data_IF_876713630186
#
_entry.id   IF_876713630186
#
_cell.length_a   1.000
_cell.length_b   1.000
_cell.length_c   1.000
_cell.angle_alpha   90.00
_cell.angle_beta   90.00
_cell.angle_gamma   90.00
#
_symmetry.space_group_name_H-M   'P 1'
#
loop_
_entity.id
_entity.type
_entity.pdbx_description
1 polymer ?
#
# COMPACT_ATOMS: atom_id res chain seq x y z
N UNK A 1 28.65 28.88 -31.21
CA UNK A 1 26.97 28.83 -31.44
C UNK A 1 26.47 28.37 -29.83
N UNK A 2 25.97 29.14 -28.97
CA UNK A 2 25.36 29.04 -27.74
C UNK A 2 23.66 28.91 -27.89
N UNK A 3 22.87 27.72 -27.62
CA UNK A 3 22.06 27.28 -27.31
C UNK A 3 21.93 26.30 -26.42
N UNK A 4 21.36 26.93 -25.50
CA UNK A 4 21.49 26.26 -24.08
C UNK A 4 21.41 26.81 -22.81
N UNK A 5 21.21 27.87 -22.87
CA UNK A 5 20.23 28.30 -21.31
C UNK A 5 19.15 28.58 -21.61
N UNK A 6 17.92 27.79 -20.85
CA UNK A 6 16.86 27.62 -20.42
C UNK A 6 15.79 26.61 -19.85
N UNK A 7 16.56 26.47 -18.53
CA UNK A 7 16.13 25.18 -17.84
C UNK A 7 15.86 25.14 -16.54
N UNK A 8 16.63 26.60 -16.11
CA UNK A 8 17.02 26.15 -14.69
C UNK A 8 15.52 27.97 -14.28
N UNK A 9 14.91 27.30 -14.44
CA UNK A 9 13.62 28.75 -14.13
C UNK A 9 12.39 27.81 -13.76
N UNK A 10 12.05 26.62 -12.76
CA UNK A 10 11.35 27.35 -11.68
C UNK A 10 11.75 26.09 -10.26
N UNK A 11 12.53 26.31 -9.79
CA UNK A 11 12.52 25.76 -8.40
C UNK A 11 12.39 27.29 -7.27
N UNK A 12 10.84 27.80 -7.83
CA UNK A 12 10.47 28.81 -6.56
C UNK A 12 10.64 27.80 -5.31
N UNK A 13 11.69 28.32 -4.77
CA UNK A 13 11.38 27.60 -3.38
C UNK A 13 10.14 28.41 -2.67
N UNK A 14 9.48 27.19 -2.18
CA UNK A 14 7.75 27.46 -1.52
C UNK A 14 8.05 28.32 -0.46
N UNK A 15 7.52 29.48 -0.42
CA UNK A 15 7.49 30.05 0.82
C UNK A 15 6.64 29.54 2.04
N UNK A 16 7.52 28.99 3.14
CA UNK A 16 6.46 28.02 3.82
C UNK A 16 6.07 29.20 4.89
N UNK A 17 6.10 30.55 4.77
CA UNK A 17 5.04 31.35 5.89
C UNK A 17 3.95 31.33 5.51
N UNK A 18 3.12 31.14 3.75
CA UNK A 18 2.22 31.42 3.43
C UNK A 18 1.68 29.51 4.05
N UNK A 19 0.18 30.04 4.74
CA UNK A 19 -0.38 28.42 5.25
C UNK A 19 -0.73 28.20 3.84
N UNK A 20 -0.80 26.81 3.24
CA UNK A 20 -1.44 25.93 2.49
C UNK A 20 -2.77 26.23 2.37
N UNK A 21 -3.40 26.24 1.06
CA UNK A 21 -4.33 26.81 0.18
C UNK A 21 -5.36 24.73 0.63
N UNK A 22 -6.82 25.47 0.91
CA UNK A 22 -7.20 23.77 1.18
C UNK A 22 -7.05 23.23 -0.08
N UNK A 23 -7.34 23.61 -1.29
CA UNK A 23 -7.16 22.90 -2.62
C UNK A 23 -5.90 21.90 -2.68
N UNK A 24 -4.55 22.63 -2.27
CA UNK A 24 -3.10 22.14 -1.87
C UNK A 24 -3.20 20.93 -1.17
N UNK A 25 -4.13 21.13 0.29
CA UNK A 25 -4.70 19.89 1.55
C UNK A 25 -4.79 18.68 0.96
N UNK A 26 -6.21 18.64 -0.11
CA UNK A 26 -6.56 18.24 -0.60
C UNK A 26 -5.71 17.39 -2.06
N UNK A 27 -5.27 18.04 -2.69
CA UNK A 27 -4.41 17.64 -3.77
C UNK A 27 -3.11 16.61 -2.90
N UNK A 28 -2.79 16.94 -1.79
CA UNK A 28 -1.50 15.97 -1.72
C UNK A 28 -2.46 14.91 -0.82
N UNK A 29 -3.27 15.05 -0.04
CA UNK A 29 -4.15 13.99 0.39
C UNK A 29 -4.79 13.29 -0.59
N UNK A 30 -5.17 13.68 -1.78
CA UNK A 30 -5.07 12.40 -2.53
C UNK A 30 -4.13 11.76 -3.74
N UNK A 31 -3.34 12.46 -3.90
CA UNK A 31 -1.87 11.82 -4.09
C UNK A 31 -1.45 11.02 -3.22
N UNK A 32 -1.26 10.90 -1.52
CA UNK A 32 -1.01 9.77 -0.74
C UNK A 32 -2.15 8.75 -0.79
N UNK A 33 -3.54 8.64 -0.80
CA UNK A 33 -4.30 7.93 -1.01
C UNK A 33 -4.00 7.76 -2.14
N UNK A 34 -3.55 7.78 -3.27
CA UNK A 34 -3.70 6.92 -4.72
C UNK A 34 -2.49 6.47 -4.37
N UNK A 35 -1.38 6.56 -3.57
CA UNK A 35 -0.11 5.68 -3.55
C UNK A 35 -0.22 4.55 -2.73
N UNK A 36 -1.38 4.66 -1.35
CA UNK A 36 -1.37 3.69 -0.66
C UNK A 36 -2.18 2.73 -1.27
N UNK A 37 -3.25 3.53 -1.75
CA UNK A 37 -4.39 2.32 -2.83
C UNK A 37 -3.49 1.49 -3.70
N UNK A 38 -2.43 1.75 -4.26
CA UNK A 38 -1.80 1.43 -4.98
C UNK A 38 -0.50 0.40 -4.78
N UNK A 39 -0.48 0.64 -3.28
CA UNK A 39 0.55 0.00 -2.42
C UNK A 39 -0.23 -1.80 -2.09
N UNK A 40 -1.41 -0.89 -1.32
CA UNK A 40 -2.62 -2.10 -1.05
C UNK A 40 -2.76 -3.21 -2.33
N UNK A 41 -2.70 -2.77 -3.27
CA UNK A 41 -3.05 -3.84 -5.17
C UNK A 41 -1.89 -4.47 -5.12
N UNK A 42 -0.60 -3.58 -4.73
CA UNK A 42 0.45 -4.64 -4.92
C UNK A 42 0.68 -5.92 -3.91
N UNK A 43 0.05 -5.97 -2.77
CA UNK A 43 0.32 -6.56 -1.71
C UNK A 43 -0.84 -7.68 -1.85
N UNK A 44 -1.84 -7.20 -1.81
CA UNK A 44 -2.99 -8.34 -2.57
C UNK A 44 -2.53 -9.11 -3.79
N UNK A 45 -1.89 -8.72 -5.12
CA UNK A 45 -1.75 -9.37 -6.18
C UNK A 45 -0.19 -10.37 -5.49
N UNK A 46 0.86 -10.14 -4.32
CA UNK A 46 1.94 -11.25 -4.02
C UNK A 46 1.07 -12.11 -3.12
N UNK A 47 -0.12 -11.97 -2.41
CA UNK A 47 -0.16 -12.58 -1.56
C UNK A 47 -1.78 -13.78 -2.30
N UNK A 48 -2.32 -12.86 -3.47
CA UNK A 48 -2.56 -14.35 -4.16
C UNK A 48 -1.72 -15.37 -4.82
N UNK A 49 -0.68 -14.91 -5.67
CA UNK A 49 0.55 -15.62 -6.38
C UNK A 49 1.23 -16.66 -5.33
N UNK A 50 1.26 -15.82 -3.68
CA UNK A 50 2.24 -17.05 -3.14
C UNK A 50 1.12 -17.88 -2.62
N UNK A 51 -0.05 -17.85 -2.04
CA UNK A 51 -1.14 -18.58 -1.87
C UNK A 51 -1.48 -19.42 -3.16
N UNK A 52 -1.71 -19.35 -4.26
CA UNK A 52 -1.43 -20.29 -4.99
C UNK A 52 -0.41 -21.04 -5.33
N UNK A 53 0.74 -20.43 -5.19
CA UNK A 53 2.48 -21.54 -4.87
C UNK A 53 1.99 -22.21 -4.12
N UNK A 54 1.57 -21.97 -2.82
CA UNK A 54 1.61 -22.75 -1.40
C UNK A 54 0.31 -24.19 -1.60
N UNK A 55 -0.35 -24.09 -2.17
CA UNK A 55 -2.05 -24.56 -2.90
C UNK A 55 -1.67 -25.87 -3.62
N UNK A 56 -0.76 -25.23 -4.92
CA UNK A 56 -0.12 -26.47 -5.39
C UNK A 56 0.88 -27.35 -4.91
N UNK A 57 1.82 -26.60 -3.91
CA UNK A 57 3.00 -27.35 -3.12
C UNK A 57 2.09 -28.04 -2.33
N UNK A 58 0.96 -28.07 -1.48
CA UNK A 58 0.32 -28.49 -0.58
C UNK A 58 -0.32 -29.89 -1.09
N UNK A 59 -1.08 -29.67 -2.11
CA UNK A 59 -1.31 -30.55 -3.40
C UNK A 59 -0.38 -31.98 -3.57
N UNK A 60 0.72 -31.61 -3.51
CA UNK A 60 1.79 -33.18 -3.92
C UNK A 60 2.19 -33.10 -2.64
N UNK A 61 2.33 -32.72 -1.88
CA UNK A 61 3.16 -32.93 0.17
C UNK A 61 2.29 -33.82 0.73
N UNK A 62 2.97 -34.26 1.70
CA UNK A 62 2.81 -35.34 2.76
C UNK A 62 2.03 -34.69 3.45
N UNK A 63 1.10 -35.30 4.39
CA UNK A 63 -0.06 -34.56 5.21
C UNK A 63 0.46 -34.01 5.90
N UNK A 64 1.65 -34.03 6.69
CA UNK A 64 2.25 -33.03 7.47
C UNK A 64 2.84 -31.47 7.28
N UNK A 65 3.11 -31.59 5.66
CA UNK A 65 4.04 -30.45 4.98
C UNK A 65 2.51 -29.84 4.60
N UNK A 66 1.87 -30.50 3.92
CA UNK A 66 0.60 -29.90 3.35
C UNK A 66 -0.45 -29.05 4.83
N UNK A 67 -0.67 -29.57 5.88
CA UNK A 67 -1.09 -29.00 6.86
C UNK A 67 -0.67 -27.84 7.52
N UNK A 68 0.61 -27.70 7.58
CA UNK A 68 1.53 -26.51 7.23
C UNK A 68 1.19 -25.40 6.67
N UNK A 69 1.63 -25.97 5.57
CA UNK A 69 1.30 -25.20 4.36
C UNK A 69 -0.15 -24.21 4.31
N UNK A 70 -1.74 -25.18 4.28
CA UNK A 70 -2.54 -24.77 4.65
C UNK A 70 -3.37 -23.75 6.13
N UNK A 71 -2.14 -23.92 7.11
CA UNK A 71 -2.38 -22.62 8.19
C UNK A 71 -1.30 -21.70 7.67
N UNK A 72 -0.48 -21.44 6.85
CA UNK A 72 0.23 -20.40 6.46
C UNK A 72 -0.51 -19.62 5.71
N UNK A 73 -1.14 -20.29 4.76
CA UNK A 73 -2.30 -19.47 3.92
C UNK A 73 -3.63 -19.05 4.21
N UNK A 74 -4.34 -19.78 5.27
CA UNK A 74 -4.93 -19.39 6.26
C UNK A 74 -5.01 -17.88 6.79
N UNK A 75 -3.16 -17.82 7.55
CA UNK A 75 -2.75 -16.66 8.00
C UNK A 75 -2.94 -15.26 7.10
N UNK A 76 -1.97 -16.03 5.73
CA UNK A 76 -2.10 -14.84 4.53
C UNK A 76 -3.28 -13.94 4.07
N UNK A 77 -4.46 -15.19 3.79
CA UNK A 77 -5.70 -15.03 3.62
C UNK A 77 -6.26 -14.02 4.78
N UNK A 78 -6.52 -13.60 5.94
CA UNK A 78 -6.65 -13.03 6.84
C UNK A 78 -6.14 -11.59 6.48
N UNK A 79 -4.81 -11.47 6.01
CA UNK A 79 -3.91 -10.16 6.09
C UNK A 79 -4.60 -9.55 4.78
N UNK A 80 -5.30 -10.16 3.39
CA UNK A 80 -6.09 -9.99 2.50
C UNK A 80 -7.04 -9.28 2.78
N UNK A 81 -7.90 -9.71 4.00
CA UNK A 81 -8.87 -9.37 4.19
C UNK A 81 -9.23 -8.06 4.92
N UNK A 82 -8.24 -7.86 5.93
CA UNK A 82 -7.82 -6.72 6.44
C UNK A 82 -7.42 -5.99 5.28
N UNK A 83 -6.26 -6.02 4.04
CA UNK A 83 -6.03 -4.83 3.22
C UNK A 83 -7.96 -4.50 2.31
N UNK A 84 -7.94 -5.30 2.17
CA UNK A 84 -9.85 -4.77 1.84
C UNK A 84 -10.71 -4.21 2.42
N UNK A 85 -10.77 -4.33 3.77
CA UNK A 85 -11.30 -3.21 4.54
C UNK A 85 -10.41 -2.53 4.65
N UNK A 86 -9.42 -2.00 4.59
CA UNK A 86 -8.54 -0.82 4.35
C UNK A 86 -8.51 -0.28 3.30
N UNK A 87 -8.60 -0.74 2.11
CA UNK A 87 -9.17 0.06 0.75
C UNK A 87 -10.65 0.35 0.76
N UNK A 88 -11.61 -0.12 1.27
CA UNK A 88 -12.91 0.65 1.58
C UNK A 88 -13.05 1.42 2.44
N UNK A 89 -11.47 1.98 3.54
CA UNK A 89 -11.97 2.91 4.71
C UNK A 89 -10.85 4.16 3.57
N UNK A 90 -10.12 3.97 2.90
CA UNK A 90 -9.16 4.67 2.23
C UNK A 90 -10.07 5.07 0.79
N UNK A 91 -10.89 4.78 0.09
CA UNK A 91 -12.18 5.28 -0.86
C UNK A 91 -13.20 5.82 -0.28
N UNK A 92 -13.54 5.55 0.93
CA UNK A 92 -14.76 6.36 1.80
C UNK A 92 -14.35 7.83 2.17
N UNK A 93 -15.46 8.75 1.00
CA UNK A 93 -14.33 10.38 0.96
C UNK A 93 -15.40 10.73 2.50
N UNK A 94 -15.67 10.70 3.38
CA UNK A 94 -15.89 10.60 4.58
C UNK A 94 -14.64 10.97 5.63
N UNK A 95 -13.75 10.52 5.66
CA UNK A 95 -12.12 10.33 6.83
C UNK A 95 -11.52 12.04 6.86
N UNK A 96 -12.15 13.36 6.26
CA UNK A 96 -11.32 14.68 6.00
C UNK A 96 -10.83 14.65 7.32
N UNK A 97 -11.40 14.17 8.66
CA UNK A 97 -10.43 14.58 9.68
C UNK A 97 -9.60 12.87 10.27
N UNK A 98 -9.25 12.14 9.81
CA UNK A 98 -8.98 11.05 10.47
C UNK A 98 -7.29 10.45 9.49
N UNK A 99 -7.60 11.26 8.47
CA UNK A 99 -6.58 11.31 7.48
C UNK A 99 -5.33 10.50 7.44
N UNK A 100 -4.32 10.88 8.76
CA UNK A 100 -3.32 10.85 8.99
C UNK A 100 -3.06 9.96 9.57
N UNK A 101 -4.16 8.94 10.59
CA UNK A 101 -4.27 8.22 11.11
C UNK A 101 -4.53 7.16 10.53
N UNK A 102 -5.35 6.90 9.37
CA UNK A 102 -5.51 6.27 8.10
C UNK A 102 -4.38 5.78 7.38
N UNK A 103 -3.41 6.66 7.16
CA UNK A 103 -2.39 6.60 6.25
C UNK A 103 -1.52 5.58 7.10
N UNK A 104 -1.33 6.13 8.49
CA UNK A 104 0.01 5.41 9.51
C UNK A 104 -0.87 4.39 9.45
N UNK A 105 -2.15 3.40 9.98
CA UNK A 105 -2.65 2.38 9.80
C UNK A 105 -2.58 1.59 8.51
N UNK A 106 -2.36 2.13 7.26
CA UNK A 106 -2.00 1.44 6.64
C UNK A 106 -0.67 1.21 6.33
N UNK A 107 0.14 1.98 6.33
CA UNK A 107 1.84 2.15 6.89
C UNK A 107 1.80 0.99 7.55
N UNK A 108 1.53 0.68 7.97
CA UNK A 108 1.53 -0.71 9.46
C UNK A 108 0.96 -2.00 8.93
N UNK A 109 -0.04 -1.99 8.58
CA UNK A 109 -0.71 -2.75 7.46
C UNK A 109 0.23 -4.05 6.58
N UNK A 110 0.86 -3.08 5.84
CA UNK A 110 1.65 -3.48 4.75
C UNK A 110 3.11 -3.58 5.22
N UNK A 111 3.46 -3.08 6.29
CA UNK A 111 4.40 -3.63 6.95
C UNK A 111 4.62 -5.23 7.62
N UNK A 112 3.08 -5.05 8.03
CA UNK A 112 2.78 -6.70 8.79
C UNK A 112 2.82 -7.62 7.50
N UNK A 113 1.79 -7.39 6.46
CA UNK A 113 2.27 -8.35 5.02
C UNK A 113 3.61 -8.42 4.46
N UNK A 114 4.32 -7.49 4.50
CA UNK A 114 5.41 -7.25 4.37
C UNK A 114 6.28 -8.16 4.57
N UNK A 115 6.07 -8.44 6.19
CA UNK A 115 7.14 -9.33 6.99
C UNK A 115 6.39 -10.87 6.88
N UNK A 116 5.12 -10.90 6.81
CA UNK A 116 4.84 -12.28 7.08
C UNK A 116 4.59 -12.63 5.17
N UNK A 117 4.83 -12.14 4.17
CA UNK A 117 5.51 -12.50 3.02
C UNK A 117 6.62 -12.64 2.28
N UNK A 118 7.59 -12.39 3.56
CA UNK A 118 9.29 -11.90 3.26
C UNK A 118 9.53 -11.00 2.46
N UNK A 119 8.90 -10.16 1.99
CA UNK A 119 8.74 -9.34 0.92
C UNK A 119 8.81 -7.87 1.17
N UNK A 120 8.93 -7.27 -0.11
CA UNK A 120 8.99 -5.61 0.54
C UNK A 120 8.52 -5.06 -0.50
N UNK A 121 7.44 -4.05 -0.53
CA UNK A 121 6.39 -2.74 -1.57
C UNK A 121 6.40 -1.64 -1.03
#
# INVERSE_FOLDING_TARGET
MLLGLLLFSSCKGRDNRKQPGRDEVFAVRDSMRTELLLRIGQAQQEINRRVEAMRNRAYDADKATARRLNQKITTIERSYEKLEQQTARLTSDSLMGDWMLLEQETEILIIEVSRELETSF
#
